data_IF_166220778743
#
_entry.id   IF_166220778743
#
_cell.length_a   1.000
_cell.length_b   1.000
_cell.length_c   1.000
_cell.angle_alpha   90.00
_cell.angle_beta   90.00
_cell.angle_gamma   90.00
#
_symmetry.space_group_name_H-M   'P 1'
#
loop_
_entity.id
_entity.type
_entity.pdbx_description
1 polymer ?
#
# COMPACT_ATOMS: atom_id res chain seq x y z
N UNK A 1 -6.09 -6.05 -17.91
CA UNK A 1 -5.78 -6.42 -16.24
C UNK A 1 -6.59 -7.62 -15.89
N UNK A 2 -5.70 -8.26 -14.98
CA UNK A 2 -6.36 -9.35 -14.20
C UNK A 2 -5.75 -9.47 -12.93
N UNK A 3 -6.53 -9.44 -11.29
CA UNK A 3 -6.32 -9.59 -10.34
C UNK A 3 -5.72 -10.89 -9.76
N UNK A 4 -4.76 -11.00 -9.10
CA UNK A 4 -4.31 -12.11 -8.16
C UNK A 4 -4.14 -11.88 -6.78
N UNK A 5 -5.31 -12.49 -5.97
CA UNK A 5 -4.91 -12.26 -4.49
C UNK A 5 -3.88 -13.32 -4.05
N UNK A 6 -2.67 -12.59 -2.78
CA UNK A 6 -2.36 -13.98 -2.42
C UNK A 6 -2.97 -14.83 -0.74
N UNK A 7 -3.23 -16.34 -1.23
CA UNK A 7 -4.11 -16.84 -0.62
C UNK A 7 -3.10 -17.33 0.63
N UNK A 8 -2.09 -16.82 1.75
CA UNK A 8 -1.36 -17.19 2.43
C UNK A 8 0.20 -16.37 2.48
N UNK A 9 0.51 -15.15 2.99
CA UNK A 9 1.80 -15.42 2.77
C UNK A 9 2.85 -14.59 4.38
N UNK A 10 2.64 -15.35 5.60
CA UNK A 10 3.46 -15.33 6.24
C UNK A 10 4.90 -15.23 5.97
N UNK A 11 5.27 -14.00 5.48
CA UNK A 11 6.61 -13.92 5.36
C UNK A 11 7.18 -12.30 4.44
N UNK A 12 6.27 -12.11 3.36
CA UNK A 12 6.96 -11.68 2.35
C UNK A 12 6.42 -10.08 2.07
N UNK A 13 4.88 -9.94 2.50
CA UNK A 13 4.54 -8.26 2.40
C UNK A 13 3.82 -7.95 1.42
N UNK A 14 2.93 -9.23 0.42
CA UNK A 14 1.99 -8.84 -0.78
C UNK A 14 1.25 -9.34 -0.53
N UNK A 15 -0.01 -8.67 -0.46
CA UNK A 15 -1.23 -8.63 -0.34
C UNK A 15 -1.77 -9.27 -2.37
N UNK A 16 -1.82 -8.20 -3.26
CA UNK A 16 -2.37 -8.34 -4.30
C UNK A 16 -1.14 -8.41 -5.56
N UNK A 17 -1.57 -8.66 -6.83
CA UNK A 17 -0.85 -8.66 -7.69
C UNK A 17 -1.66 -8.32 -8.66
N UNK A 18 -1.63 -7.42 -9.73
CA UNK A 18 -1.83 -6.66 -10.93
C UNK A 18 -1.11 -7.13 -11.87
N UNK A 19 -1.93 -7.78 -12.69
CA UNK A 19 -1.09 -8.36 -14.16
C UNK A 19 -1.88 -7.86 -15.43
N UNK A 20 -1.09 -6.79 -16.10
CA UNK A 20 -1.30 -6.48 -17.29
C UNK A 20 -0.58 -6.67 -18.49
N UNK A 21 -0.86 -7.81 -19.56
CA UNK A 21 0.26 -8.04 -20.50
C UNK A 21 1.53 -8.26 -19.87
N UNK A 22 2.10 -7.44 -20.23
CA UNK A 22 4.07 -8.19 -19.56
C UNK A 22 4.35 -6.81 -18.39
N UNK A 23 3.12 -6.15 -17.45
CA UNK A 23 3.31 -5.37 -16.52
C UNK A 23 2.83 -5.97 -15.41
N UNK A 24 3.42 -5.71 -14.06
CA UNK A 24 3.34 -6.76 -12.87
C UNK A 24 2.99 -5.25 -12.06
N UNK A 25 2.11 -4.94 -11.25
CA UNK A 25 2.09 -4.12 -10.26
C UNK A 25 1.83 -4.86 -8.80
N UNK A 26 2.93 -4.52 -7.83
CA UNK A 26 2.23 -5.12 -6.62
C UNK A 26 1.31 -4.26 -5.71
N UNK A 27 0.69 -4.58 -4.31
CA UNK A 27 -0.69 -3.51 -3.63
C UNK A 27 0.11 -4.54 -2.05
N UNK A 28 0.52 -4.18 -1.04
CA UNK A 28 0.60 -4.12 0.09
C UNK A 28 0.00 -3.40 1.00
N UNK A 29 -1.06 -4.08 1.96
CA UNK A 29 -2.08 -3.57 2.56
C UNK A 29 -1.99 -3.77 4.18
N UNK A 30 -1.51 -2.69 4.74
CA UNK A 30 -1.26 -2.93 5.94
C UNK A 30 -1.87 -1.95 7.26
N UNK A 31 -2.72 -2.74 8.04
CA UNK A 31 -3.39 -2.25 9.04
C UNK A 31 -2.59 -2.12 10.17
N UNK A 32 -2.30 -0.36 10.28
CA UNK A 32 -1.65 0.08 11.74
C UNK A 32 -2.51 0.17 12.40
N UNK A 33 -2.89 -0.13 13.32
CA UNK A 33 -3.57 0.12 14.77
C UNK A 33 -2.93 1.00 15.79
N UNK A 34 -1.08 1.06 15.92
CA UNK A 34 -0.66 2.36 16.87
C UNK A 34 0.40 2.79 16.51
N UNK A 35 1.16 2.26 15.24
CA UNK A 35 2.31 2.56 14.82
C UNK A 35 2.10 3.07 13.30
N UNK A 36 3.12 4.33 13.08
CA UNK A 36 2.95 4.46 11.34
C UNK A 36 4.30 3.58 10.75
N UNK A 37 3.58 3.98 9.49
CA UNK A 37 5.18 2.94 8.67
C UNK A 37 6.34 3.29 8.42
N UNK A 38 7.45 2.79 8.61
CA UNK A 38 8.63 3.51 8.71
C UNK A 38 9.35 3.06 7.08
N UNK A 39 10.35 3.86 7.15
CA UNK A 39 11.10 4.02 6.28
C UNK A 39 11.71 1.79 5.68
N UNK A 40 12.16 1.33 6.74
CA UNK A 40 12.06 -0.51 6.62
C UNK A 40 11.16 -1.08 5.63
N UNK A 41 9.80 -0.79 6.09
CA UNK A 41 8.47 -1.48 5.62
C UNK A 41 8.93 -0.90 3.90
N UNK A 42 8.56 0.68 3.85
CA UNK A 42 8.99 1.07 2.23
C UNK A 42 9.99 0.09 1.84
N UNK A 43 11.38 -0.15 2.79
CA UNK A 43 12.38 -0.67 1.66
C UNK A 43 12.29 -2.59 1.32
N UNK A 44 11.13 -2.49 2.56
CA UNK A 44 11.24 -4.41 2.73
C UNK A 44 10.17 -4.50 0.74
N UNK A 45 9.10 -3.69 0.89
CA UNK A 45 8.09 -3.92 -0.21
C UNK A 45 8.94 -3.52 -1.53
N UNK A 46 9.67 -2.37 -1.36
CA UNK A 46 10.59 -2.23 -2.56
C UNK A 46 11.27 -3.61 -3.31
N UNK A 47 11.96 -4.08 -2.24
CA UNK A 47 13.03 -5.60 -2.52
C UNK A 47 11.83 -6.23 -2.98
N UNK A 48 10.39 -6.72 -2.84
CA UNK A 48 9.69 -7.24 -3.04
C UNK A 48 9.17 -6.61 -4.79
N UNK A 49 8.56 -5.96 -4.61
CA UNK A 49 8.96 -5.24 -6.00
C UNK A 49 9.81 -5.73 -7.16
N UNK A 50 11.15 -5.45 -6.79
CA UNK A 50 12.41 -5.70 -7.88
C UNK A 50 12.20 -7.58 -7.70
N UNK A 51 12.04 -8.39 -7.09
CA UNK A 51 11.87 -10.07 -6.67
C UNK A 51 10.78 -9.87 -7.59
N UNK A 52 9.84 -9.49 -8.28
CA UNK A 52 8.00 -9.75 -9.04
C UNK A 52 9.12 -9.23 -10.31
N UNK A 53 9.95 -8.11 -10.74
CA UNK A 53 9.92 -7.27 -11.66
C UNK A 53 8.78 -6.59 -11.86
N UNK A 54 8.38 -6.06 -10.81
CA UNK A 54 7.01 -5.10 -10.58
C UNK A 54 7.66 -3.67 -11.11
N UNK A 55 6.65 -3.06 -12.10
CA UNK A 55 6.97 -1.73 -12.75
C UNK A 55 6.67 -0.86 -11.75
N UNK A 56 5.13 -1.19 -10.77
CA UNK A 56 4.68 -0.54 -9.61
C UNK A 56 4.56 -0.74 -8.56
N UNK A 57 4.14 -0.12 -7.71
CA UNK A 57 3.64 -0.61 -6.52
C UNK A 57 2.93 0.56 -5.41
N UNK A 58 1.83 0.02 -4.95
CA UNK A 58 0.65 0.57 -4.11
C UNK A 58 0.98 0.22 -2.50
N UNK A 59 1.32 0.92 -1.46
CA UNK A 59 1.44 0.88 -0.27
C UNK A 59 0.71 1.31 0.21
N UNK A 60 -0.54 0.51 0.79
CA UNK A 60 -2.18 1.27 1.45
C UNK A 60 -1.85 1.38 2.97
N UNK A 61 -2.15 2.16 3.84
CA UNK A 61 -2.43 1.44 4.95
C UNK A 61 -3.51 2.47 6.04
N UNK A 62 -4.08 1.56 6.80
CA UNK A 62 -4.99 2.62 8.05
C UNK A 62 -4.54 3.66 8.52
N UNK A 63 -3.33 3.32 8.60
CA UNK A 63 -2.27 4.81 9.60
C UNK A 63 -2.26 5.71 8.55
N UNK A 64 -0.59 6.12 9.55
CA UNK A 64 0.38 7.31 8.75
C UNK A 64 1.41 6.99 8.16
N UNK A 65 2.02 7.30 7.36
CA UNK A 65 3.26 7.43 7.31
C UNK A 65 4.37 8.36 7.93
N UNK A 66 5.64 7.67 8.44
CA UNK A 66 6.48 8.42 8.68
C UNK A 66 7.20 9.29 7.35
N UNK A 67 7.43 10.55 7.59
CA UNK A 67 8.40 11.47 6.99
C UNK A 67 9.79 10.40 6.16
N UNK A 68 10.30 9.92 6.77
CA UNK A 68 11.53 8.91 6.51
C UNK A 68 10.61 7.98 5.27
N UNK A 69 9.80 7.82 5.23
CA UNK A 69 8.78 6.27 5.02
C UNK A 69 8.75 7.39 3.48
N UNK A 70 8.12 8.93 3.11
CA UNK A 70 7.32 8.98 2.21
C UNK A 70 8.69 9.78 1.40
N UNK A 71 9.90 10.02 2.10
CA UNK A 71 11.38 10.53 1.45
C UNK A 71 11.95 9.05 0.88
N UNK A 72 11.74 8.10 1.34
CA UNK A 72 12.18 6.98 0.96
C UNK A 72 11.54 6.40 -0.36
N UNK A 73 9.84 7.20 -0.84
CA UNK A 73 9.56 6.82 -1.82
C UNK A 73 9.68 7.83 -3.10
N UNK A 74 10.27 8.88 -2.72
CA UNK A 74 10.34 9.83 -3.89
C UNK A 74 11.08 9.51 -5.07
N UNK A 75 11.58 8.59 -5.27
CA UNK A 75 13.12 7.78 -6.16
C UNK A 75 12.25 6.27 -6.42
N UNK A 76 11.41 5.88 -6.09
CA UNK A 76 10.84 4.66 -6.42
C UNK A 76 9.37 4.80 -7.19
N UNK A 77 8.85 3.72 -8.08
CA UNK A 77 7.63 3.96 -8.46
C UNK A 77 6.82 3.04 -7.83
N UNK A 78 6.46 4.12 -6.13
CA UNK A 78 5.26 3.48 -5.51
C UNK A 78 4.63 4.60 -4.78
N UNK A 79 3.20 4.37 -4.94
CA UNK A 79 2.52 5.20 -4.58
C UNK A 79 1.71 4.52 -2.63
N UNK A 80 1.71 5.74 -1.96
CA UNK A 80 1.18 6.02 -0.97
C UNK A 80 -0.14 5.75 -0.77
N UNK A 81 -0.97 5.59 -0.14
CA UNK A 81 -2.41 5.63 0.58
C UNK A 81 -2.54 5.32 2.07
N UNK A 82 -2.12 6.49 2.73
CA UNK A 82 -2.59 6.75 4.05
C UNK A 82 -3.98 6.32 4.66
N UNK A 83 -4.49 6.52 6.31
CA UNK A 83 -5.53 6.18 6.16
C UNK A 83 -6.68 7.29 5.64
N UNK A 84 -6.38 8.55 5.84
CA UNK A 84 -6.93 9.57 5.19
C UNK A 84 -7.50 9.58 3.98
N UNK A 85 -6.37 9.36 2.68
CA UNK A 85 -6.41 9.07 1.42
C UNK A 85 -7.67 7.86 1.22
N UNK A 86 -7.10 7.04 1.75
CA UNK A 86 -8.01 5.93 2.02
C UNK A 86 -9.53 6.04 1.87
N UNK A 87 -10.00 6.83 3.08
CA UNK A 87 -10.92 7.37 3.51
C UNK A 87 -11.76 7.92 2.55
N UNK A 88 -11.09 9.08 1.99
CA UNK A 88 -11.16 9.99 0.90
C UNK A 88 -11.64 9.29 -0.47
N UNK A 89 -10.78 8.21 -0.95
CA UNK A 89 -11.76 6.83 -1.99
C UNK A 89 -12.23 6.38 -1.95
N UNK A 90 -12.75 5.93 -0.47
CA UNK A 90 -14.20 5.18 -0.38
C UNK A 90 -15.12 6.18 -0.07
N UNK A 91 -14.97 7.01 0.23
CA UNK A 91 -16.16 8.28 0.20
C UNK A 91 -16.82 8.81 -1.18
N UNK A 92 -15.89 9.09 -2.19
CA UNK A 92 -15.66 8.80 -3.64
C UNK A 92 -16.35 7.80 -3.97
N UNK A 93 -16.65 6.55 -3.81
CA UNK A 93 -16.82 5.23 -4.58
C UNK A 93 -18.08 4.74 -4.10
N UNK A 94 -18.15 5.10 -2.45
CA UNK A 94 -19.35 4.65 -1.95
C UNK A 94 -20.20 5.55 -1.55
N UNK A 95 -20.07 6.73 -1.10
CA UNK A 95 -21.10 7.91 -1.09
C UNK A 95 -21.72 7.63 0.73
N UNK A 96 -20.69 7.44 1.18
CA UNK A 96 -21.10 8.06 2.96
C UNK A 96 -20.42 9.07 3.78
N UNK A 97 -21.17 9.63 4.56
CA UNK A 97 -20.93 10.65 5.69
C UNK A 97 -19.76 9.89 6.71
N UNK A 98 -18.96 11.16 6.31
CA UNK A 98 -18.08 10.70 7.33
C UNK A 98 -18.14 10.84 9.12
N UNK A 99 -18.22 9.96 9.77
CA UNK A 99 -18.57 10.23 11.60
C UNK A 99 -17.53 10.12 12.24
N UNK A 100 -16.90 11.50 12.28
CA UNK A 100 -15.53 10.78 13.18
C UNK A 100 -16.15 10.68 14.75
N UNK A 101 -15.42 9.49 14.96
CA UNK A 101 -15.53 8.80 16.22
C UNK A 101 -14.30 9.56 16.96
N UNK A 102 -14.54 10.33 17.73
CA UNK A 102 -13.61 10.96 19.09
C UNK A 102 -13.24 9.86 20.02
N UNK A 103 -12.25 9.35 20.50
CA UNK A 103 -11.66 8.32 21.48
C UNK A 103 -11.20 9.29 22.58
#
# INVERSE_FOLDING_TARGET
MRLYRFERSGDGGKDIILRSDNEVRLVECKRYTTTEVGRPDIQKFHSAMIDCNAVEGFYITTGQFTKQALECTENKSIQTVNGEQLLNLIEQYVGFEKEVLEH
#
